data_IF_322695569533
#
_entry.id   IF_322695569533
#
_cell.length_a   1.000
_cell.length_b   1.000
_cell.length_c   1.000
_cell.angle_alpha   90.00
_cell.angle_beta   90.00
_cell.angle_gamma   90.00
#
_symmetry.space_group_name_H-M   'P 1'
#
loop_
_entity.id
_entity.type
_entity.pdbx_description
1 polymer ?
#
# COMPACT_ATOMS: atom_id res chain seq x y z
N UNK A 1 3.98 -24.06 -0.90
CA UNK A 1 5.04 -23.32 -0.64
C UNK A 1 4.97 -22.13 -0.16
N UNK A 2 6.04 -22.00 0.78
CA UNK A 2 5.61 -21.03 1.65
C UNK A 2 6.16 -19.55 1.54
N UNK A 3 5.57 -18.19 1.27
CA UNK A 3 6.23 -17.30 1.00
C UNK A 3 6.29 -16.50 2.29
N UNK A 4 7.62 -15.51 2.25
CA UNK A 4 8.06 -14.34 3.15
C UNK A 4 6.32 -13.43 3.25
N UNK A 5 6.27 -13.53 4.99
CA UNK A 5 5.47 -12.76 5.16
C UNK A 5 5.78 -11.35 5.50
N UNK A 6 6.38 -10.41 4.65
CA UNK A 6 6.97 -9.38 5.10
C UNK A 6 6.46 -8.31 5.77
N UNK A 7 4.86 -8.60 5.53
CA UNK A 7 4.07 -7.46 6.47
C UNK A 7 3.71 -7.97 8.25
N UNK A 8 3.92 -9.33 8.63
CA UNK A 8 3.56 -9.43 9.46
C UNK A 8 5.33 -9.65 10.66
N UNK A 9 6.56 -9.28 9.25
CA UNK A 9 8.10 -9.90 9.80
C UNK A 9 8.66 -8.14 9.96
N UNK A 10 7.56 -7.31 9.88
CA UNK A 10 8.18 -6.03 10.23
C UNK A 10 7.23 -5.51 10.79
N UNK A 11 7.22 -4.02 11.51
CA UNK A 11 6.47 -3.21 12.10
C UNK A 11 5.41 -2.82 11.15
N UNK A 12 5.07 -2.83 10.30
CA UNK A 12 4.08 -2.71 9.52
C UNK A 12 2.33 -3.49 9.84
N UNK A 13 2.44 -4.85 10.01
CA UNK A 13 1.13 -5.57 10.70
C UNK A 13 0.68 -4.22 12.22
N UNK A 14 1.83 -4.10 12.88
CA UNK A 14 1.25 -3.71 14.28
C UNK A 14 1.37 -1.80 13.88
N UNK A 15 1.69 -1.41 13.26
CA UNK A 15 1.06 -0.16 12.46
C UNK A 15 -0.05 0.02 12.24
N UNK A 16 -0.27 -0.81 11.11
CA UNK A 16 -1.96 -0.96 10.77
C UNK A 16 -2.92 -1.34 11.90
N UNK A 17 -2.42 -1.95 12.79
CA UNK A 17 -3.01 -2.52 13.91
C UNK A 17 -3.63 -1.31 14.87
N UNK A 18 -3.11 -0.52 15.42
CA UNK A 18 -2.65 0.61 16.18
C UNK A 18 -3.23 1.76 15.34
N UNK A 19 -3.02 2.54 14.31
CA UNK A 19 -3.39 3.53 13.40
C UNK A 19 -4.83 3.37 12.96
N UNK A 20 -5.12 2.24 11.81
CA UNK A 20 -6.03 1.97 11.71
C UNK A 20 -7.30 1.77 12.03
N UNK A 21 -7.52 1.83 13.42
CA UNK A 21 -8.23 0.93 15.21
C UNK A 21 -9.40 1.97 14.61
N UNK A 22 -9.81 3.16 14.36
CA UNK A 22 -10.25 4.02 14.01
C UNK A 22 -11.65 3.40 13.19
N UNK A 23 -11.55 2.68 12.21
CA UNK A 23 -11.89 2.33 10.86
C UNK A 23 -12.42 1.33 11.31
N UNK A 24 -12.06 0.26 12.27
CA UNK A 24 -12.59 -1.04 12.32
C UNK A 24 -14.36 -0.68 12.10
N UNK A 25 -14.91 -1.93 11.13
CA UNK A 25 -16.18 -2.20 11.32
C UNK A 25 -16.99 -0.93 11.20
N UNK A 26 -16.06 -0.28 10.50
CA UNK A 26 -17.00 1.38 9.52
C UNK A 26 -17.58 1.15 8.37
N UNK A 27 -18.93 1.44 8.07
CA UNK A 27 -19.41 0.87 6.76
C UNK A 27 -18.92 2.19 6.04
N UNK A 28 -19.28 1.72 4.04
CA UNK A 28 -18.85 2.81 3.95
C UNK A 28 -17.16 3.55 3.15
N UNK A 29 -16.28 2.36 3.95
CA UNK A 29 -15.16 2.98 3.63
C UNK A 29 -14.27 2.22 2.25
N UNK A 30 -13.66 3.12 1.70
CA UNK A 30 -13.12 2.52 0.58
C UNK A 30 -11.33 2.59 0.78
N UNK A 31 -10.27 1.41 0.52
CA UNK A 31 -8.82 1.34 1.22
C UNK A 31 -8.18 1.33 -0.31
N UNK A 32 -7.38 1.36 -0.46
CA UNK A 32 -6.67 1.38 -1.79
C UNK A 32 -4.93 0.67 -1.30
N UNK A 33 -4.70 0.07 -2.15
CA UNK A 33 -3.21 -0.70 -2.20
C UNK A 33 -2.75 -1.28 -3.27
N UNK A 34 -1.21 -0.09 -3.55
CA UNK A 34 -0.51 -0.24 -3.92
C UNK A 34 0.61 -1.54 -3.72
N UNK A 35 0.97 -2.42 -4.66
CA UNK A 35 1.32 -3.15 -4.27
C UNK A 35 1.02 -4.29 -3.21
N UNK A 36 0.57 -5.92 -3.98
CA UNK A 36 -0.32 -6.35 -2.89
C UNK A 36 0.06 -8.08 -3.21
N UNK A 37 1.35 -8.36 -3.46
CA UNK A 37 2.35 -9.39 -3.40
C UNK A 37 1.33 -10.75 -2.98
N UNK A 38 1.32 -11.29 -1.87
CA UNK A 38 0.78 -12.64 -1.27
C UNK A 38 -0.48 -12.37 -0.75
N UNK A 39 -1.06 -10.98 -0.67
CA UNK A 39 -2.12 -10.62 0.63
C UNK A 39 -2.03 -10.53 1.55
N UNK A 40 -0.55 -10.65 2.20
CA UNK A 40 -0.82 -10.19 3.51
C UNK A 40 -1.41 -9.34 4.21
N UNK A 41 -1.22 -8.11 4.07
CA UNK A 41 -1.70 -7.17 4.28
C UNK A 41 -3.53 -6.80 4.00
N UNK A 42 -3.18 -7.53 2.69
CA UNK A 42 -4.99 -7.51 2.22
C UNK A 42 -6.35 -8.25 2.98
N UNK A 43 -5.43 -9.74 3.30
CA UNK A 43 -6.40 -10.30 4.12
C UNK A 43 -6.44 -9.65 5.73
N UNK A 44 -5.08 -9.32 6.22
CA UNK A 44 -5.36 -8.28 7.27
C UNK A 44 -6.39 -7.67 7.36
N UNK A 45 -6.17 -6.14 6.44
CA UNK A 45 -7.18 -5.37 6.28
C UNK A 45 -8.89 -6.28 6.25
N UNK A 46 -9.16 -6.63 5.13
CA UNK A 46 -9.89 -7.75 5.35
C UNK A 46 -10.61 -8.24 6.62
N UNK A 47 -10.03 -8.74 7.20
CA UNK A 47 -10.42 -9.82 8.68
C UNK A 47 -10.32 -8.53 9.91
N UNK A 48 -9.65 -7.67 10.06
CA UNK A 48 -9.58 -6.62 11.11
C UNK A 48 -10.43 -5.53 10.96
N UNK A 49 -10.13 -4.85 9.82
CA UNK A 49 -10.63 -3.35 9.66
C UNK A 49 -11.74 -3.25 8.65
N UNK A 50 -12.06 -3.62 7.42
CA UNK A 50 -13.13 -3.97 6.54
C UNK A 50 -14.37 -4.39 6.95
N UNK A 51 -14.87 -5.01 8.04
CA UNK A 51 -15.37 -5.54 8.54
C UNK A 51 -16.90 -5.27 8.02
N UNK A 52 -17.26 -4.20 7.75
CA UNK A 52 -18.24 -3.93 6.89
C UNK A 52 -18.47 -4.26 5.98
N UNK A 53 -19.60 -5.65 5.25
CA UNK A 53 -19.64 -5.54 4.01
C UNK A 53 -19.96 -3.97 3.02
N UNK A 54 -20.00 -3.00 3.26
CA UNK A 54 -20.60 -2.05 2.07
C UNK A 54 -18.94 -1.29 2.01
N UNK A 55 -17.66 -1.64 3.36
CA UNK A 55 -16.44 -1.44 2.88
C UNK A 55 -15.80 -2.22 1.60
N UNK A 56 -15.07 -1.76 0.81
CA UNK A 56 -13.71 -2.42 0.40
C UNK A 56 -12.66 -2.08 0.13
N UNK A 57 -11.88 -2.97 -0.22
CA UNK A 57 -10.47 -3.07 -0.92
C UNK A 57 -9.90 -3.12 -2.12
N UNK A 58 -9.37 -2.38 -2.53
CA UNK A 58 -8.74 -2.30 -4.21
C UNK A 58 -7.89 -2.99 -3.66
N UNK A 59 -6.61 -3.51 -4.65
CA UNK A 59 -5.45 -4.04 -4.64
C UNK A 59 -5.24 -4.31 -5.89
N UNK A 60 -4.19 -3.37 -6.36
CA UNK A 60 -3.00 -2.91 -7.35
C UNK A 60 -1.81 -3.42 -7.40
N UNK A 61 -1.60 -4.55 -8.38
CA UNK A 61 0.00 -5.20 -8.27
C UNK A 61 -0.06 -5.46 -9.86
N UNK A 62 1.75 -5.69 -10.34
CA UNK A 62 1.56 -6.19 -11.67
C UNK A 62 1.62 -7.82 -11.41
N UNK A 63 1.97 -8.18 -10.20
CA UNK A 63 2.18 -9.34 -10.31
C UNK A 63 3.56 -10.10 -11.11
N UNK A 64 4.75 -8.92 -11.35
CA UNK A 64 5.42 -8.75 -12.26
C UNK A 64 6.88 -9.11 -11.10
N UNK A 65 7.19 -8.91 -9.93
CA UNK A 65 8.00 -8.32 -9.16
C UNK A 65 8.72 -7.20 -9.41
N UNK A 66 10.40 -7.06 -8.52
CA UNK A 66 10.88 -5.96 -8.97
C UNK A 66 12.26 -6.19 -9.03
N UNK A 67 13.05 -5.30 -9.52
CA UNK A 67 14.32 -5.71 -9.59
C UNK A 67 15.10 -5.59 -8.51
N UNK A 68 14.45 -6.64 -7.45
CA UNK A 68 14.98 -6.88 -5.89
C UNK A 68 16.11 -8.07 -6.10
N UNK A 69 17.02 -8.28 -5.88
CA UNK A 69 17.51 -9.56 -5.26
C UNK A 69 16.23 -11.09 -4.22
N UNK A 70 15.98 -10.39 -4.17
CA UNK A 70 14.66 -11.76 -3.14
C UNK A 70 13.79 -11.85 -4.08
N UNK A 71 13.08 -11.13 -5.17
CA UNK A 71 12.50 -11.63 -6.49
C UNK A 71 13.12 -12.46 -7.12
N UNK A 72 13.85 -12.44 -7.14
CA UNK A 72 15.06 -13.01 -8.75
C UNK A 72 14.65 -14.27 -8.64
N UNK A 73 14.17 -15.46 -7.74
CA UNK A 73 14.17 -16.36 -7.63
C UNK A 73 12.55 -16.80 -7.15
N UNK A 74 11.61 -16.28 -7.22
CA UNK A 74 9.72 -16.18 -6.97
C UNK A 74 9.25 -16.50 -8.63
N UNK A 75 8.65 -17.30 -8.55
CA UNK A 75 7.20 -17.40 -9.66
C UNK A 75 6.13 -16.50 -9.33
N UNK A 76 6.23 -15.14 -9.79
CA UNK A 76 5.31 -14.18 -9.52
C UNK A 76 3.74 -14.66 -10.08
N UNK A 77 3.78 -15.35 -11.28
CA UNK A 77 2.12 -16.09 -11.93
C UNK A 77 1.77 -17.07 -10.21
N UNK A 78 2.50 -17.91 -9.54
CA UNK A 78 2.31 -18.58 -8.59
C UNK A 78 1.76 -18.06 -7.27
N UNK A 79 2.63 -16.97 -7.19
CA UNK A 79 2.17 -15.54 -6.12
C UNK A 79 0.85 -15.17 -5.94
N UNK A 80 0.43 -15.17 -7.78
CA UNK A 80 -0.81 -14.29 -7.88
C UNK A 80 -1.97 -14.83 -7.82
N UNK A 81 -1.69 -16.41 -8.10
CA UNK A 81 -2.66 -17.74 -8.38
C UNK A 81 -2.98 -17.67 -6.32
N UNK A 82 -2.03 -17.77 -5.64
CA UNK A 82 -1.87 -17.64 -3.78
C UNK A 82 -2.85 -16.76 -3.67
N UNK A 83 -2.70 -15.60 -4.08
CA UNK A 83 -3.31 -14.46 -3.37
C UNK A 83 -4.36 -14.48 -4.14
N UNK A 84 -5.04 -14.73 -4.78
CA UNK A 84 -6.64 -14.78 -5.71
C UNK A 84 -6.54 -16.36 -4.91
N UNK A 85 -6.68 -16.79 -4.68
CA UNK A 85 -7.16 -18.20 -3.36
C UNK A 85 -7.16 -17.75 -2.14
N UNK A 86 -6.69 -16.67 -1.75
CA UNK A 86 -7.16 -15.94 -0.36
C UNK A 86 -8.18 -14.98 -0.35
N UNK A 87 -7.76 -14.11 -1.39
CA UNK A 87 -8.71 -12.75 -1.62
C UNK A 87 -10.40 -13.18 -1.98
N UNK A 88 -10.43 -14.38 -2.53
CA UNK A 88 -11.93 -15.04 -3.58
C UNK A 88 -13.25 -15.22 -2.68
N UNK A 89 -12.70 -14.97 -0.93
CA UNK A 89 -13.70 -15.62 -0.08
C UNK A 89 -14.23 -13.83 0.40
N UNK A 90 -13.63 -12.74 -0.20
CA UNK A 90 -14.13 -11.25 0.24
C UNK A 90 -14.80 -10.64 -0.36
N UNK A 91 -15.82 -10.53 -0.99
CA UNK A 91 -17.29 -10.39 -1.88
C UNK A 91 -16.83 -9.36 -2.32
N UNK A 92 -15.73 -8.08 -1.43
CA UNK A 92 -15.84 -6.41 -1.52
C UNK A 92 -14.72 -6.28 -1.55
N UNK A 93 -13.43 -7.62 -2.12
CA UNK A 93 -12.20 -6.84 -2.58
C UNK A 93 -11.79 -7.05 -3.79
N UNK A 94 -11.26 -6.24 -4.80
CA UNK A 94 -11.30 -6.18 -5.77
C UNK A 94 -9.56 -6.48 -6.25
N UNK A 95 -9.02 -6.97 -7.26
CA UNK A 95 -7.88 -6.70 -7.31
C UNK A 95 -8.23 -6.32 -9.43
N UNK A 96 -6.84 -5.99 -9.44
CA UNK A 96 -6.43 -5.16 -10.37
C UNK A 96 -4.75 -5.16 -10.72
N UNK A 97 -4.88 -6.46 -11.84
CA UNK A 97 -3.28 -6.66 -12.56
C UNK A 97 -2.85 -5.05 -13.52
N UNK A 98 -2.00 -4.18 -12.89
CA UNK A 98 -2.00 -3.30 -13.14
C UNK A 98 -0.53 -2.38 -12.97
N UNK A 99 0.42 -1.54 -13.63
CA UNK A 99 1.03 -1.15 -13.18
C UNK A 99 0.07 0.35 -11.95
N UNK A 100 0.54 0.62 -11.16
CA UNK A 100 -0.17 1.69 -10.32
C UNK A 100 -0.17 2.78 -11.07
N UNK A 101 0.75 3.26 -11.83
CA UNK A 101 0.79 4.41 -13.27
C UNK A 101 -0.91 4.10 -14.02
N UNK A 102 -0.92 3.18 -14.59
CA UNK A 102 -2.04 3.06 -15.95
C UNK A 102 -3.13 2.81 -14.55
N UNK A 103 -3.29 2.67 -13.29
CA UNK A 103 -4.42 2.14 -12.29
C UNK A 103 -4.57 3.79 -12.41
N UNK A 104 -4.01 4.35 -11.36
CA UNK A 104 -4.22 5.82 -11.06
C UNK A 104 -4.44 6.89 -12.18
N UNK A 105 -3.80 6.81 -12.98
CA UNK A 105 -4.44 7.57 -13.90
C UNK A 105 -5.44 7.83 -14.86
N UNK A 106 -6.29 6.57 -14.39
CA UNK A 106 -7.73 6.45 -14.97
C UNK A 106 -8.78 6.58 -13.85
N UNK A 107 -8.16 6.08 -12.44
CA UNK A 107 -9.10 6.28 -10.90
C UNK A 107 -9.49 7.20 -10.78
N UNK A 108 -11.23 7.40 -10.94
CA UNK A 108 -11.91 8.53 -9.92
C UNK A 108 -12.72 8.25 -9.04
N UNK A 109 -11.99 7.31 -8.24
CA UNK A 109 -12.42 7.15 -6.95
C UNK A 109 -12.02 8.07 -5.81
N UNK A 110 -12.84 7.76 -4.90
CA UNK A 110 -12.11 8.60 -3.59
C UNK A 110 -11.74 7.27 -2.45
N UNK A 111 -10.85 7.66 -1.51
CA UNK A 111 -10.26 6.58 -0.76
C UNK A 111 -10.17 7.46 0.87
N UNK A 112 -10.52 6.38 2.16
CA UNK A 112 -10.05 6.59 3.07
C UNK A 112 -8.57 6.91 3.77
N UNK A 113 -8.06 5.19 3.14
CA UNK A 113 -6.96 4.76 3.25
C UNK A 113 -6.27 4.55 2.07
N UNK A 114 -5.01 5.15 1.57
CA UNK A 114 -4.19 4.53 0.80
C UNK A 114 -3.12 3.76 1.86
N UNK A 115 -2.62 2.84 1.14
CA UNK A 115 -1.13 2.14 1.48
C UNK A 115 -0.35 2.06 -0.46
N UNK A 116 0.58 2.63 0.15
CA UNK A 116 2.02 2.63 -1.02
C UNK A 116 2.68 1.77 -0.74
N UNK A 117 2.96 0.42 -1.43
CA UNK A 117 4.05 -0.84 -1.47
C UNK A 117 4.32 -1.00 -2.57
N UNK A 118 4.83 -0.67 -3.46
CA UNK A 118 4.97 -1.01 -4.91
C UNK A 118 6.45 -1.03 -5.13
N UNK A 119 6.73 0.48 -6.29
CA UNK A 119 8.20 0.63 -6.71
C UNK A 119 8.54 1.25 -5.39
N UNK A 120 9.76 0.70 -4.86
CA UNK A 120 10.55 1.07 -4.14
C UNK A 120 11.88 2.08 -4.62
N UNK A 121 11.51 2.66 -5.80
CA UNK A 121 12.58 3.58 -6.03
C UNK A 121 11.89 4.85 -5.60
N UNK A 122 13.08 5.72 -5.83
CA UNK A 122 12.74 7.28 -5.17
C UNK A 122 11.76 7.78 -6.49
N UNK A 123 11.83 7.65 -7.34
CA UNK A 123 10.75 8.54 -8.60
C UNK A 123 9.68 7.11 -8.50
N UNK A 124 9.78 6.31 -8.55
CA UNK A 124 8.18 5.12 -8.36
C UNK A 124 7.23 5.96 -7.34
N UNK A 125 7.56 5.99 -6.06
CA UNK A 125 6.95 6.03 -4.76
C UNK A 125 6.52 7.68 -5.05
N UNK A 126 7.56 8.68 -5.65
CA UNK A 126 7.01 9.90 -5.53
C UNK A 126 6.01 10.05 -6.42
N UNK A 127 5.98 9.51 -7.84
CA UNK A 127 4.44 9.24 -8.53
C UNK A 127 3.58 8.57 -7.92
N UNK A 128 3.71 7.39 -7.49
CA UNK A 128 2.93 6.82 -6.94
C UNK A 128 1.74 7.65 -5.63
N UNK A 129 2.69 8.28 -4.57
CA UNK A 129 2.89 9.23 -3.88
C UNK A 129 1.59 10.62 -4.48
N UNK A 130 2.22 11.22 -5.55
CA UNK A 130 1.87 12.46 -6.47
C UNK A 130 -0.24 11.81 -6.91
N UNK A 131 0.23 10.95 -7.50
CA UNK A 131 -1.16 10.54 -8.03
C UNK A 131 -2.23 10.01 -7.34
N UNK A 132 -1.66 9.33 -6.17
CA UNK A 132 -3.00 8.97 -5.29
C UNK A 132 -3.37 10.09 -4.35
N UNK A 133 -2.28 11.43 -3.98
CA UNK A 133 -2.92 12.62 -3.10
C UNK A 133 -4.30 12.93 -3.57
N UNK A 134 -4.42 12.97 -5.01
CA UNK A 134 -6.01 14.08 -5.31
C UNK A 134 -6.64 12.52 -5.27
N UNK A 135 -6.49 11.60 -5.07
CA UNK A 135 -7.88 10.45 -4.70
C UNK A 135 -7.90 9.82 -3.38
N UNK A 136 -7.14 10.87 -2.09
CA UNK A 136 -7.11 10.58 -0.56
C UNK A 136 -8.37 11.80 -0.27
N UNK A 137 -8.98 11.39 0.53
CA UNK A 137 -9.98 12.45 1.11
C UNK A 137 -9.29 13.06 1.84
N UNK A 138 -10.43 14.15 1.87
CA UNK A 138 -9.75 15.34 3.29
C UNK A 138 -10.17 13.98 4.74
N UNK A 139 -9.01 14.64 5.77
CA UNK A 139 -9.13 13.31 6.97
C UNK A 139 -8.55 11.94 6.27
N UNK A 140 -8.68 11.83 5.23
CA UNK A 140 -7.94 10.85 4.61
C UNK A 140 -6.50 10.40 5.33
N UNK A 141 -6.06 9.24 5.55
CA UNK A 141 -4.47 8.59 5.79
C UNK A 141 -3.82 8.18 4.69
N UNK A 142 -2.44 8.22 4.82
CA UNK A 142 -1.50 8.30 3.64
C UNK A 142 -0.23 7.14 4.42
N UNK A 143 -0.31 5.87 3.97
CA UNK A 143 0.87 5.14 4.58
C UNK A 143 1.89 4.69 3.70
N UNK A 144 3.15 4.41 3.54
CA UNK A 144 4.35 4.14 3.04
C UNK A 144 4.93 3.22 3.76
N UNK A 145 5.33 2.42 2.93
CA UNK A 145 5.54 1.17 3.43
C UNK A 145 7.88 1.38 3.36
N UNK A 146 8.69 1.09 3.89
CA UNK A 146 9.92 0.94 3.62
C UNK A 146 10.11 2.18 3.56
N UNK A 147 10.40 2.76 4.22
CA UNK A 147 10.49 4.69 4.76
C UNK A 147 11.91 3.95 4.86
N UNK A 148 12.88 3.18 5.84
CA UNK A 148 13.74 3.27 6.00
C UNK A 148 14.31 2.01 5.06
N UNK A 149 13.84 1.31 4.65
CA UNK A 149 14.32 0.33 3.52
C UNK A 149 15.44 0.72 2.66
N UNK A 150 16.48 0.22 2.32
CA UNK A 150 17.45 0.18 1.37
C UNK A 150 18.47 -1.46 0.90
N UNK A 151 18.54 -1.49 -0.20
CA UNK A 151 19.16 -2.53 -1.18
C UNK A 151 20.60 -1.95 -0.81
N UNK A 152 21.25 -0.78 -0.78
CA UNK A 152 22.57 -0.24 -0.67
C UNK A 152 22.91 0.34 -2.24
N UNK A 153 21.88 -0.08 -2.96
CA UNK A 153 22.36 0.38 -4.51
C UNK A 153 22.31 2.03 -4.48
N UNK A 154 22.21 2.80 -3.29
CA UNK A 154 22.01 4.38 -3.53
C UNK A 154 20.60 5.02 -3.51
N UNK A 155 20.52 5.97 -3.42
CA UNK A 155 19.24 6.97 -3.10
C UNK A 155 18.39 7.25 -4.43
N UNK A 156 18.88 7.04 -5.55
CA UNK A 156 17.78 6.79 -6.40
C UNK A 156 16.55 5.33 -6.12
N UNK A 157 17.54 4.13 -5.52
CA UNK A 157 16.70 2.95 -5.57
C UNK A 157 16.45 2.51 -3.93
N UNK A 158 15.94 3.71 -3.32
CA UNK A 158 15.16 3.77 -1.92
C UNK A 158 13.89 4.34 -1.85
N UNK A 159 13.09 4.09 -1.29
CA UNK A 159 11.63 4.85 -1.39
C UNK A 159 12.02 6.52 -0.10
N UNK A 160 12.84 6.42 0.65
CA UNK A 160 12.58 6.96 1.87
C UNK A 160 12.84 9.24 0.53
N UNK A 161 14.04 8.97 -0.15
CA UNK A 161 14.19 10.77 -0.72
C UNK A 161 12.93 10.82 -2.17
N UNK A 162 12.27 10.08 -2.41
CA UNK A 162 10.96 10.01 -2.93
C UNK A 162 9.92 10.82 -1.95
N UNK A 163 9.65 9.47 -0.81
CA UNK A 163 8.79 10.16 -0.01
C UNK A 163 8.90 11.74 0.81
N UNK A 164 9.96 12.02 1.30
CA UNK A 164 10.58 13.54 1.62
C UNK A 164 10.11 14.14 0.31
N UNK A 165 10.55 14.43 -1.07
CA UNK A 165 9.85 15.13 -1.47
C UNK A 165 8.43 15.15 -1.56
N UNK A 166 7.94 14.35 -1.80
CA UNK A 166 6.12 14.43 -1.63
C UNK A 166 5.96 15.24 -0.36
N UNK A 167 6.27 14.95 1.25
CA UNK A 167 6.16 15.90 2.48
C UNK A 167 6.67 17.23 1.82
N UNK A 168 7.42 17.47 1.60
CA UNK A 168 8.06 19.23 0.85
C UNK A 168 7.21 19.92 0.34
N UNK A 169 6.54 19.11 -0.63
CA UNK A 169 5.87 19.11 -1.81
C UNK A 169 3.83 20.17 -0.46
N UNK A 170 3.87 18.50 -0.06
CA UNK A 170 2.59 18.70 0.36
C UNK A 170 2.54 19.40 2.09
N UNK A 171 3.85 19.74 2.77
CA UNK A 171 3.86 20.47 3.52
C UNK A 171 3.00 21.02 4.80
N UNK A 172 2.06 21.83 4.11
CA UNK A 172 1.09 22.55 4.34
C UNK A 172 -0.64 22.16 4.04
N UNK A 173 -0.60 21.18 3.75
CA UNK A 173 -1.79 19.88 3.58
C UNK A 173 -1.76 18.53 3.91
N UNK A 174 -0.63 18.35 5.05
CA UNK A 174 -0.61 17.19 5.57
C UNK A 174 -0.41 17.28 7.45
N UNK A 175 -0.73 16.16 8.13
CA UNK A 175 0.30 16.00 8.74
C UNK A 175 0.81 14.58 9.18
N UNK A 176 2.28 14.47 9.70
CA UNK A 176 2.86 13.05 10.14
C UNK A 176 2.35 12.70 11.26
N UNK A 177 1.74 11.53 11.24
CA UNK A 177 1.19 10.72 12.75
C UNK A 177 1.91 9.67 12.67
N UNK A 178 2.93 9.20 11.71
CA UNK A 178 3.78 8.21 12.41
C UNK A 178 5.12 8.49 11.42
N UNK A 179 5.88 7.88 12.16
CA UNK A 179 7.59 7.81 11.18
C UNK A 179 8.46 7.06 11.62
N UNK A 180 8.82 5.96 11.33
CA UNK A 180 9.76 5.08 11.77
C UNK A 180 9.96 3.79 10.31
N UNK A 181 10.01 2.88 10.43
CA UNK A 181 9.81 1.75 9.28
C UNK A 181 9.09 2.02 8.17
N UNK A 182 7.94 2.57 8.40
CA UNK A 182 6.89 3.23 7.84
C UNK A 182 6.30 4.63 8.38
N UNK A 183 6.09 5.57 6.96
CA UNK A 183 5.77 6.63 6.86
C UNK A 183 4.62 7.02 7.12
N UNK A 184 3.59 7.43 8.19
CA UNK A 184 1.70 7.71 7.89
C UNK A 184 1.61 9.57 7.98
N UNK A 185 0.68 9.29 7.10
CA UNK A 185 0.20 11.08 7.04
C UNK A 185 -1.44 11.39 7.11
N UNK A 186 -1.71 12.27 7.81
CA UNK A 186 -3.17 12.84 8.02
C UNK A 186 -3.50 13.92 6.27
N UNK A 187 -3.95 14.01 5.55
CA UNK A 187 -4.55 14.82 4.61
C UNK A 187 -5.45 15.23 5.33
N UNK A 188 -5.18 17.04 5.35
CA UNK A 188 -5.94 17.91 5.94
C UNK A 188 -7.30 18.47 5.92
#
# INVERSE_FOLDING_TARGET
>A
MEYPNWFASTPAQDNFSRILAPFKGKPDLKFLQLGAYTGDASVWLMENILTDPSSMLIDVDTWEGSDEEAHNKMDFGQIYVFYLSRMKQYANSYSHMSTTLDYLRYCEDEFDFIYIDADHTAVGVLLDAELSWDLLKPGGIMAFDDYEWSDGKGDAYRPMPGINTFLDRHKDELIIIHKDWQLWVVKK
#
